data_IF_655205721297
#
_entry.id   IF_655205721297
#
_cell.length_a   1.000
_cell.length_b   1.000
_cell.length_c   1.000
_cell.angle_alpha   90.00
_cell.angle_beta   90.00
_cell.angle_gamma   90.00
#
_symmetry.space_group_name_H-M   'P 1'
#
loop_
_entity.id
_entity.type
_entity.pdbx_description
1 polymer ?
#
# COMPACT_ATOMS: atom_id res chain seq x y z
N UNK A 1 7.40 -12.49 12.08
CA UNK A 1 7.58 -11.16 10.73
C UNK A 1 6.25 -11.01 10.76
N UNK A 2 6.33 -9.54 10.29
CA UNK A 2 5.14 -8.68 9.73
C UNK A 2 5.10 -9.01 8.35
N UNK A 3 3.61 -9.62 7.62
CA UNK A 3 3.08 -9.82 6.19
C UNK A 3 3.18 -7.88 5.91
N UNK A 4 3.38 -8.71 4.47
CA UNK A 4 2.74 -7.25 3.34
C UNK A 4 2.42 -7.52 2.48
N UNK A 5 1.39 -7.40 1.50
CA UNK A 5 1.15 -6.86 0.34
C UNK A 5 1.40 -5.94 0.05
N UNK A 6 1.98 -6.22 -1.78
CA UNK A 6 2.60 -5.19 -2.16
C UNK A 6 1.30 -4.61 -3.52
N UNK A 7 0.89 -3.72 -3.71
CA UNK A 7 0.04 -3.13 -4.81
C UNK A 7 0.47 -2.23 -5.84
N UNK A 8 0.65 -3.04 -6.89
CA UNK A 8 1.59 -1.65 -8.44
C UNK A 8 1.42 -2.53 -9.10
N UNK A 9 1.06 -1.52 -10.35
CA UNK A 9 1.07 -2.05 -11.94
C UNK A 9 2.51 -2.18 -12.62
N UNK A 10 3.31 -1.69 -12.10
CA UNK A 10 4.89 -1.56 -12.28
C UNK A 10 5.22 -2.84 -11.78
N UNK A 11 5.98 -3.87 -12.66
CA UNK A 11 6.60 -4.80 -11.87
C UNK A 11 7.80 -4.56 -11.15
N UNK A 12 8.60 -3.67 -11.89
CA UNK A 12 9.83 -3.02 -11.71
C UNK A 12 9.97 -2.38 -10.13
N UNK A 13 8.62 -1.82 -9.77
CA UNK A 13 8.37 -1.36 -8.55
C UNK A 13 7.85 -2.18 -7.47
N UNK A 14 7.08 -3.13 -8.22
CA UNK A 14 7.15 -4.57 -6.63
C UNK A 14 8.23 -4.97 -6.54
N UNK A 15 9.06 -5.01 -7.67
CA UNK A 15 10.75 -5.91 -7.10
C UNK A 15 11.57 -4.94 -6.31
N UNK A 16 11.41 -4.00 -6.33
CA UNK A 16 12.19 -2.55 -5.54
C UNK A 16 11.61 -3.04 -4.49
N UNK A 17 10.34 -2.38 -4.26
CA UNK A 17 9.42 -2.43 -2.76
C UNK A 17 9.46 -3.55 -2.41
N UNK A 18 9.76 -4.71 -2.60
CA UNK A 18 9.73 -6.17 -1.88
C UNK A 18 11.39 -6.53 -1.72
N UNK A 19 12.60 -6.00 -1.93
CA UNK A 19 13.63 -5.77 -1.71
C UNK A 19 13.97 -5.18 -0.64
N UNK A 20 13.01 -4.03 -0.53
CA UNK A 20 13.46 -3.22 0.54
C UNK A 20 12.76 -3.57 1.78
N UNK A 21 11.52 -4.27 1.55
CA UNK A 21 10.88 -4.38 2.86
C UNK A 21 11.44 -6.12 3.79
N UNK A 22 11.76 -6.84 2.46
CA UNK A 22 12.28 -8.02 2.75
C UNK A 22 13.49 -7.56 4.08
N UNK A 23 14.45 -6.73 3.53
CA UNK A 23 15.31 -5.84 4.36
C UNK A 23 15.28 -5.50 5.84
N UNK A 24 13.90 -4.84 5.63
CA UNK A 24 13.34 -4.76 7.23
C UNK A 24 12.66 -5.73 7.99
N UNK A 25 12.92 -6.45 7.72
CA UNK A 25 12.15 -7.84 8.26
C UNK A 25 10.56 -8.18 7.56
N UNK A 26 10.28 -7.67 6.53
CA UNK A 26 8.66 -8.22 6.20
C UNK A 26 8.91 -9.69 5.19
N UNK A 27 7.43 -9.47 5.65
CA UNK A 27 7.27 -11.11 5.00
C UNK A 27 6.29 -11.16 3.70
N UNK A 28 7.15 -10.87 2.32
CA UNK A 28 6.02 -10.61 1.16
C UNK A 28 4.88 -11.43 1.04
N UNK A 29 3.87 -11.76 1.96
CA UNK A 29 3.17 -12.73 0.85
C UNK A 29 2.10 -12.69 0.12
N UNK A 30 2.37 -11.36 -1.05
CA UNK A 30 1.65 -11.53 -1.89
C UNK A 30 1.78 -10.15 -2.59
N UNK A 31 1.39 -10.03 -4.42
CA UNK A 31 1.24 -8.73 -4.93
C UNK A 31 0.39 -8.62 -5.92
N UNK A 32 -0.05 -7.59 -6.16
CA UNK A 32 -1.38 -7.48 -6.74
C UNK A 32 -1.21 -6.18 -7.92
N UNK A 33 -1.72 -6.25 -8.81
CA UNK A 33 -0.89 -5.52 -10.07
C UNK A 33 -2.42 -4.19 -10.33
N UNK A 34 -3.49 -4.20 -9.62
CA UNK A 34 -4.54 -3.32 -9.39
C UNK A 34 -5.94 -3.39 -8.17
N UNK A 35 -6.15 -2.48 -7.93
CA UNK A 35 -7.44 -2.50 -7.29
C UNK A 35 -7.89 -3.91 -6.81
N UNK A 36 -8.39 -4.38 -7.78
CA UNK A 36 -9.59 -5.20 -7.80
C UNK A 36 -8.38 -6.51 -7.05
N UNK A 37 -7.80 -6.61 -8.00
CA UNK A 37 -6.60 -7.90 -7.51
C UNK A 37 -6.39 -7.63 -6.33
N UNK A 38 -5.95 -6.19 -5.48
CA UNK A 38 -5.75 -5.84 -4.05
C UNK A 38 -6.53 -6.06 -2.83
N UNK A 39 -8.08 -5.61 -3.68
CA UNK A 39 -9.29 -6.43 -2.44
C UNK A 39 -9.30 -7.70 -2.55
N UNK A 40 -9.18 -9.00 -3.45
CA UNK A 40 -9.21 -10.65 -3.56
C UNK A 40 -8.15 -10.59 -2.54
N UNK A 41 -6.67 -10.35 -2.78
CA UNK A 41 -5.79 -10.66 -2.50
C UNK A 41 -5.80 -10.51 -0.47
N UNK A 42 -6.15 -9.30 -0.18
CA UNK A 42 -6.35 -8.59 1.16
C UNK A 42 -7.58 -9.59 1.85
N UNK A 43 -8.38 -10.16 1.41
CA UNK A 43 -9.56 -10.96 1.56
C UNK A 43 -8.99 -12.07 1.92
N UNK A 44 -7.60 -12.74 1.24
CA UNK A 44 -7.71 -13.98 1.20
C UNK A 44 -6.38 -13.99 2.34
N UNK A 45 -5.20 -13.00 2.51
CA UNK A 45 -4.19 -13.44 2.82
C UNK A 45 -4.17 -12.54 4.19
N UNK A 46 -4.80 -11.59 4.47
CA UNK A 46 -4.86 -10.59 5.70
C UNK A 46 -3.61 -9.69 6.10
N UNK A 47 -2.78 -9.26 5.16
CA UNK A 47 -1.46 -8.91 5.28
C UNK A 47 -1.67 -8.00 6.53
N UNK A 48 -0.48 -7.75 7.41
CA UNK A 48 -0.21 -6.61 8.42
C UNK A 48 -0.12 -5.10 7.66
N UNK A 49 0.30 -5.28 6.42
CA UNK A 49 0.71 -3.98 6.24
C UNK A 49 0.71 -4.09 4.28
N UNK A 50 0.02 -3.26 3.70
CA UNK A 50 -0.99 -3.00 2.49
C UNK A 50 0.20 -1.37 1.67
N UNK A 51 0.99 -1.76 0.87
CA UNK A 51 1.79 -0.34 0.28
C UNK A 51 0.84 -0.84 -1.26
N UNK A 52 -0.19 0.37 -1.35
CA UNK A 52 -0.86 0.61 -2.57
C UNK A 52 -0.54 1.54 -3.18
N UNK A 53 -0.51 1.40 -4.55
CA UNK A 53 0.17 2.53 -5.52
C UNK A 53 -1.37 3.22 -5.83
N UNK A 54 -1.71 4.33 -5.89
CA UNK A 54 -2.80 5.46 -6.03
C UNK A 54 -3.42 4.89 -7.53
N UNK A 55 -2.82 5.71 -8.73
CA UNK A 55 -3.13 5.08 -9.84
C UNK A 55 -3.22 3.86 -10.65
N UNK A 56 -3.61 2.99 -11.18
CA UNK A 56 -3.52 1.97 -11.51
C UNK A 56 -5.15 1.14 -12.82
N UNK A 57 -4.74 0.55 -14.02
CA UNK A 57 -5.29 0.40 -14.44
C UNK A 57 -7.10 -0.65 -13.87
N UNK A 58 -7.58 -0.79 -14.28
CA UNK A 58 -8.84 -1.67 -13.83
C UNK A 58 -9.68 -0.92 -12.61
N UNK A 59 -9.06 -0.84 -11.54
CA UNK A 59 -9.19 0.05 -10.21
C UNK A 59 -8.21 0.51 -9.55
N UNK A 60 -8.56 1.81 -9.08
CA UNK A 60 -7.32 2.77 -8.88
C UNK A 60 -7.26 1.69 -7.19
N UNK A 61 -6.17 2.64 -6.64
CA UNK A 61 -5.87 2.49 -5.20
C UNK A 61 -6.17 2.91 -4.27
N UNK A 62 -7.12 4.52 -4.90
CA UNK A 62 -8.32 4.87 -4.06
C UNK A 62 -9.83 4.00 -3.58
N UNK A 63 -9.93 3.49 -4.99
CA UNK A 63 -11.42 2.44 -4.88
C UNK A 63 -11.31 1.26 -4.20
N UNK A 64 -9.96 0.73 -3.67
CA UNK A 64 -9.63 -0.70 -3.66
C UNK A 64 -9.38 0.14 -1.74
N UNK A 65 -9.39 1.06 -1.20
CA UNK A 65 -9.54 1.37 -0.02
C UNK A 65 -10.58 1.69 0.47
N UNK A 66 -11.67 2.13 -0.49
CA UNK A 66 -12.79 2.31 -0.24
C UNK A 66 -13.74 0.91 0.17
N UNK A 67 -13.06 -0.06 -0.30
CA UNK A 67 -13.77 -1.03 -0.60
C UNK A 67 -12.99 -1.96 0.76
N UNK A 68 -11.61 -1.68 1.26
CA UNK A 68 -11.03 -2.96 1.89
C UNK A 68 -11.25 -2.27 3.97
N UNK A 69 -11.66 -0.72 3.68
CA UNK A 69 -11.46 -0.03 5.04
C UNK A 69 -13.11 -0.78 5.75
N UNK A 70 -14.08 -0.68 4.76
CA UNK A 70 -15.24 -0.94 5.75
C UNK A 70 -15.65 -2.18 6.05
N UNK A 71 -15.15 -3.06 5.29
CA UNK A 71 -14.73 -4.54 5.81
C UNK A 71 -13.77 -5.29 6.67
N UNK A 72 -12.70 -3.98 6.58
CA UNK A 72 -11.51 -4.66 7.48
C UNK A 72 -10.71 -3.15 7.95
N UNK A 73 -11.73 -2.74 9.03
CA UNK A 73 -11.53 -1.01 9.54
C UNK A 73 -9.72 -0.91 9.82
N UNK A 74 -9.28 -1.94 10.71
CA UNK A 74 -8.14 -2.18 11.00
C UNK A 74 -6.84 -2.53 10.19
N UNK A 75 -7.07 -2.29 8.68
CA UNK A 75 -6.15 -2.69 7.45
C UNK A 75 -4.98 -1.42 7.70
N UNK A 76 -4.01 -1.62 7.80
CA UNK A 76 -3.03 -0.78 7.59
C UNK A 76 -2.45 -0.61 6.14
N UNK A 77 -2.82 0.52 5.46
CA UNK A 77 -2.69 0.82 3.76
C UNK A 77 -1.98 2.04 3.78
N UNK A 78 -0.36 2.27 3.04
CA UNK A 78 0.29 2.93 2.80
C UNK A 78 -0.21 3.49 1.54
N UNK A 79 -0.58 4.12 1.20
CA UNK A 79 -0.96 5.01 -0.24
C UNK A 79 0.67 5.00 -0.77
N UNK A 80 0.98 5.08 -2.36
CA UNK A 80 2.30 5.00 -2.96
C UNK A 80 1.89 5.97 -4.19
N UNK A 81 2.00 7.32 -4.06
CA UNK A 81 1.84 8.04 -4.93
C UNK A 81 2.69 9.21 -6.04
N UNK A 82 2.58 9.36 -7.34
CA UNK A 82 2.91 10.69 -8.00
C UNK A 82 2.50 11.99 -7.39
N UNK A 83 3.36 12.77 -7.63
CA UNK A 83 3.49 14.01 -8.04
C UNK A 83 2.16 14.44 -7.98
N UNK A 84 1.37 15.74 -7.76
CA UNK A 84 0.54 15.99 -8.39
C UNK A 84 -1.32 15.50 -8.28
N UNK A 85 -1.40 14.53 -7.08
CA UNK A 85 -2.32 13.72 -7.00
C UNK A 85 -2.62 14.10 -5.45
N UNK A 86 -2.39 15.36 -4.83
CA UNK A 86 -2.80 15.77 -3.60
C UNK A 86 -4.29 15.36 -3.25
N UNK A 87 -5.29 15.64 -3.81
CA UNK A 87 -6.59 15.41 -3.71
C UNK A 87 -7.07 13.80 -3.52
N UNK A 88 -6.31 13.20 -4.53
CA UNK A 88 -6.66 11.95 -4.13
C UNK A 88 -6.46 11.34 -3.05
N UNK A 89 -5.29 11.61 -2.48
CA UNK A 89 -4.54 11.80 -1.27
C UNK A 89 -5.47 11.63 -0.15
N UNK A 90 -5.77 12.86 0.11
CA UNK A 90 -6.56 12.85 0.82
C UNK A 90 -7.96 12.38 1.20
N UNK A 91 -8.50 12.44 -0.10
CA UNK A 91 -10.10 11.37 -0.11
C UNK A 91 -9.18 10.09 0.12
N UNK A 92 -8.24 9.36 -0.24
CA UNK A 92 -7.79 7.98 0.68
C UNK A 92 -7.38 7.74 1.98
N UNK A 93 -6.93 9.43 2.77
CA UNK A 93 -6.81 9.25 3.78
C UNK A 93 -8.03 9.14 5.01
N UNK A 94 -8.65 10.26 4.19
CA UNK A 94 -10.23 10.33 4.91
C UNK A 94 -11.02 9.11 4.82
N UNK A 95 -10.78 7.96 3.65
CA UNK A 95 -11.21 6.65 3.95
C UNK A 95 -10.24 5.74 4.35
N UNK A 96 -9.88 6.07 5.44
CA UNK A 96 -8.97 5.21 6.02
C UNK A 96 -7.58 4.98 5.63
N UNK A 97 -7.29 4.81 4.72
CA UNK A 97 -5.56 4.56 4.10
C UNK A 97 -4.91 5.33 5.54
N UNK A 98 -3.72 4.85 6.10
CA UNK A 98 -2.94 5.28 7.43
C UNK A 98 -2.15 6.53 6.83
N UNK A 99 -1.38 6.42 5.80
CA UNK A 99 -0.29 7.32 5.10
C UNK A 99 -0.18 6.98 4.08
N UNK A 100 1.07 8.02 3.30
CA UNK A 100 1.09 7.85 1.97
C UNK A 100 2.81 8.45 1.71
N UNK A 101 3.07 7.95 0.43
CA UNK A 101 5.01 8.13 0.27
C UNK A 101 4.68 9.08 -1.32
N UNK A 102 4.82 10.09 -1.39
CA UNK A 102 5.30 10.56 -2.87
C UNK A 102 6.52 10.39 -3.89
N UNK A 103 6.46 9.65 -5.01
CA UNK A 103 7.34 9.17 -5.91
C UNK A 103 8.31 10.14 -6.43
N UNK A 104 9.27 9.94 -6.32
CA UNK A 104 10.25 9.02 -6.12
C UNK A 104 10.59 9.40 -5.09
N UNK A 105 10.49 8.47 -4.20
CA UNK A 105 10.98 8.22 -2.07
C UNK A 105 12.34 7.93 -2.27
N UNK A 106 12.78 8.23 -0.87
CA UNK A 106 14.11 7.96 -0.33
C UNK A 106 13.82 6.66 0.44
N UNK A 107 14.22 5.53 0.27
CA UNK A 107 14.33 4.24 1.45
C UNK A 107 14.46 4.84 2.89
N UNK A 108 14.81 6.07 3.20
CA UNK A 108 14.85 6.40 4.42
C UNK A 108 13.24 6.90 5.15
N UNK A 109 12.66 7.50 3.77
CA UNK A 109 11.57 8.49 3.91
C UNK A 109 10.09 7.23 3.96
N UNK A 110 10.32 5.59 3.57
CA UNK A 110 9.79 5.04 2.78
C UNK A 110 9.67 4.45 4.39
N UNK A 111 10.93 4.13 5.10
CA UNK A 111 11.26 3.43 6.57
C UNK A 111 10.56 4.23 7.50
N UNK A 112 10.56 5.47 7.38
CA UNK A 112 9.88 5.83 8.54
C UNK A 112 8.36 6.08 8.32
N UNK A 113 8.14 6.52 7.14
CA UNK A 113 6.69 6.24 7.13
C UNK A 113 5.89 4.52 7.84
N UNK A 114 6.57 3.92 7.18
CA UNK A 114 6.29 1.93 7.37
C UNK A 114 6.73 2.23 9.43
N UNK A 115 7.38 2.75 9.68
CA UNK A 115 7.51 2.49 10.86
C UNK A 115 6.32 3.20 12.01
N UNK A 116 6.13 4.34 11.25
CA UNK A 116 4.94 5.01 12.17
C UNK A 116 3.73 4.57 12.40
N UNK A 117 3.77 3.66 11.04
CA UNK A 117 2.16 2.89 10.74
C UNK A 117 2.05 1.96 11.15
N UNK A 118 3.19 0.82 11.61
CA UNK A 118 3.50 -0.25 12.22
C UNK A 118 3.14 -0.10 14.08
N UNK A 119 3.60 1.18 14.42
CA UNK A 119 3.61 1.41 15.61
C UNK A 119 2.62 0.83 16.30
N UNK A 120 2.62 0.44 17.64
CA UNK A 120 1.28 0.15 18.13
C UNK A 120 1.50 1.21 19.39
#
# INVERSE_FOLDING_TARGET
MPTVLIVDDAMFMRVALGNMLKEWGFEIVGEAANGKQAIEKYRELQPDLVTMDLTMPVMSGLDAVKEIIPEFPDAKIIMITALGQHRIIVDAIENGAKDFVTKPFTSENLKSVIDNVMRV
#
